data_IF_576792174389
#
_entry.id   IF_576792174389
#
_cell.length_a   1.000
_cell.length_b   1.000
_cell.length_c   1.000
_cell.angle_alpha   90.00
_cell.angle_beta   90.00
_cell.angle_gamma   90.00
#
_symmetry.space_group_name_H-M   'P 1'
#
loop_
_entity.id
_entity.type
_entity.pdbx_description
1 polymer ?
#
# COMPACT_ATOMS: atom_id res chain seq x y z
N UNK A 1 8.69 -23.36 22.00
CA UNK A 1 7.80 -22.26 21.49
C UNK A 1 7.45 -22.43 20.40
N UNK A 2 5.95 -22.61 20.35
CA UNK A 2 4.88 -22.63 19.06
C UNK A 2 5.38 -21.30 18.32
N UNK A 3 5.94 -21.64 17.09
CA UNK A 3 5.76 -20.82 15.88
C UNK A 3 4.65 -21.09 15.23
N UNK A 4 3.22 -20.50 15.97
CA UNK A 4 1.72 -20.27 15.23
C UNK A 4 1.98 -20.52 13.85
N UNK A 5 1.34 -21.27 13.25
CA UNK A 5 0.94 -21.69 11.70
C UNK A 5 0.66 -20.62 10.92
N UNK A 6 1.04 -20.02 9.70
CA UNK A 6 0.42 -19.37 8.66
C UNK A 6 -0.54 -20.48 8.39
N UNK A 7 -1.79 -20.29 8.71
CA UNK A 7 -2.93 -20.96 8.43
C UNK A 7 -3.31 -20.31 6.86
N UNK A 8 -3.50 -20.54 5.97
CA UNK A 8 -3.91 -20.51 4.64
C UNK A 8 -5.00 -19.89 4.16
N UNK A 9 -5.47 -19.34 5.18
CA UNK A 9 -6.21 -18.36 4.51
C UNK A 9 -6.18 -17.10 4.31
N UNK A 10 -6.19 -16.74 3.31
CA UNK A 10 -6.12 -15.19 2.49
C UNK A 10 -6.91 -14.25 3.08
N UNK A 11 -6.54 -13.54 4.33
CA UNK A 11 -7.84 -12.47 4.84
C UNK A 11 -8.12 -11.68 3.23
N UNK A 12 -9.26 -11.87 3.94
CA UNK A 12 -10.28 -11.80 2.33
C UNK A 12 -9.83 -10.47 1.92
N UNK A 13 -9.45 -10.55 0.33
CA UNK A 13 -9.53 -8.72 -0.40
C UNK A 13 -10.53 -8.15 -0.05
N UNK A 14 -12.39 -8.52 0.35
CA UNK A 14 -12.91 -7.95 0.59
C UNK A 14 -12.98 -7.49 1.91
N UNK A 15 -12.69 -7.64 2.75
CA UNK A 15 -12.23 -6.95 3.78
C UNK A 15 -11.68 -5.31 3.64
N UNK A 16 -10.61 -5.20 2.99
CA UNK A 16 -10.09 -3.64 2.97
C UNK A 16 -11.61 -2.82 2.38
N UNK A 17 -11.48 -1.63 2.75
CA UNK A 17 -12.26 -0.72 2.05
C UNK A 17 -11.66 -0.31 1.28
N UNK A 18 -12.62 0.28 0.03
CA UNK A 18 -12.11 1.14 -1.45
C UNK A 18 -11.18 2.17 -0.98
N UNK A 19 -10.94 2.72 0.04
CA UNK A 19 -10.07 3.50 0.18
C UNK A 19 -8.32 2.87 1.12
N UNK A 20 -8.99 1.90 1.68
CA UNK A 20 -7.77 1.27 1.97
C UNK A 20 -7.39 0.31 0.88
N UNK A 21 -7.92 -0.03 0.36
CA UNK A 21 -6.98 -0.62 -1.27
C UNK A 21 -6.19 0.33 -1.90
N UNK A 22 -7.26 1.66 -2.07
CA UNK A 22 -5.88 2.48 -3.17
C UNK A 22 -4.75 3.07 -1.58
N UNK A 23 -4.78 3.07 -0.78
CA UNK A 23 -3.45 3.43 0.37
C UNK A 23 -2.26 2.12 0.16
N UNK A 24 -2.84 0.94 0.12
CA UNK A 24 -2.04 -0.41 -0.14
C UNK A 24 -1.55 -0.68 -1.28
N UNK A 25 -2.24 -0.15 -2.61
CA UNK A 25 -1.78 -0.38 -4.12
C UNK A 25 -0.69 1.09 -4.27
N UNK A 26 -1.06 2.48 -3.44
CA UNK A 26 0.02 3.65 -4.10
C UNK A 26 1.32 2.90 -2.91
N UNK A 27 1.46 2.34 -1.62
CA UNK A 27 2.66 1.82 -1.03
C UNK A 27 3.23 0.68 -1.59
N UNK A 28 1.94 -0.22 -1.85
CA UNK A 28 2.90 -1.34 -2.86
C UNK A 28 3.78 -1.21 -3.93
N UNK A 29 3.24 -0.04 -4.75
CA UNK A 29 4.54 0.92 -5.62
C UNK A 29 5.41 1.78 -5.48
N UNK A 30 5.92 1.96 -3.93
CA UNK A 30 6.66 2.17 -3.00
C UNK A 30 6.49 3.79 -2.67
N UNK A 31 5.40 3.95 -2.85
CA UNK A 31 4.88 5.77 -2.22
C UNK A 31 5.19 5.82 -1.18
N UNK A 32 5.41 7.10 -0.76
CA UNK A 32 5.62 7.48 0.96
C UNK A 32 4.36 8.30 1.20
N UNK A 33 3.98 7.69 2.82
CA UNK A 33 2.54 8.23 3.07
C UNK A 33 2.31 9.31 2.54
N UNK A 34 3.48 10.53 2.37
CA UNK A 34 3.49 12.09 1.80
C UNK A 34 2.44 11.51 0.54
N UNK A 35 3.34 11.64 0.00
CA UNK A 35 3.18 10.83 -1.99
C UNK A 35 1.81 10.69 -2.02
N UNK A 36 1.62 9.75 -1.31
CA UNK A 36 0.17 8.97 -1.28
C UNK A 36 -1.36 10.25 -0.66
N UNK A 37 -0.63 10.61 -0.09
CA UNK A 37 -1.54 11.72 0.64
C UNK A 37 -2.01 13.24 -0.29
N UNK A 38 -0.82 13.28 -1.08
CA UNK A 38 -0.75 14.34 -2.51
C UNK A 38 -2.22 13.86 -3.45
N UNK A 39 -1.53 12.50 -3.64
CA UNK A 39 -2.45 11.88 -4.84
C UNK A 39 -3.62 11.69 -4.96
N UNK A 40 -4.12 10.85 -3.37
CA UNK A 40 -5.46 10.96 -3.22
C UNK A 40 -6.70 12.06 -2.53
N UNK A 41 -5.46 13.36 -2.31
CA UNK A 41 -6.33 14.45 -1.86
C UNK A 41 -6.48 14.59 -0.42
N UNK A 42 -5.93 13.96 0.21
CA UNK A 42 -5.62 13.65 1.97
C UNK A 42 -4.63 14.39 2.57
N UNK A 43 -5.48 14.54 3.99
CA UNK A 43 -3.85 14.62 4.91
C UNK A 43 -2.69 13.53 5.18
N UNK A 44 -1.81 14.00 5.41
CA UNK A 44 -0.76 12.99 5.89
C UNK A 44 -1.38 11.89 6.83
N UNK A 45 -1.94 12.23 7.71
CA UNK A 45 -2.48 11.75 8.57
C UNK A 45 -3.70 10.86 8.69
N UNK A 46 -4.50 11.34 7.37
CA UNK A 46 -5.75 10.10 7.35
C UNK A 46 -5.19 9.55 6.54
N UNK A 47 -3.82 9.48 5.29
CA UNK A 47 -3.81 8.12 5.09
C UNK A 47 -2.41 7.13 5.79
N UNK A 48 -2.41 7.70 6.95
CA UNK A 48 -1.85 6.60 8.01
C UNK A 48 -2.73 6.17 8.78
N UNK A 49 -3.43 6.68 9.37
CA UNK A 49 -4.34 5.83 9.72
C UNK A 49 -5.08 4.99 8.18
N UNK A 50 -5.49 5.17 7.30
CA UNK A 50 -5.89 3.96 6.74
C UNK A 50 -5.05 3.22 6.11
N UNK A 51 -3.40 3.53 6.24
CA UNK A 51 -2.42 2.49 6.01
C UNK A 51 -2.69 1.32 7.38
N UNK A 52 -2.48 1.96 8.47
CA UNK A 52 -2.53 1.53 9.83
C UNK A 52 -3.47 0.19 10.20
N UNK A 53 -5.15 1.09 9.72
CA UNK A 53 -6.42 0.01 9.54
C UNK A 53 -6.08 -1.45 8.67
N UNK A 54 -5.66 -0.48 7.08
CA UNK A 54 -5.24 -1.99 6.46
C UNK A 54 -3.92 -2.90 6.97
N UNK A 55 -2.94 -2.63 7.43
CA UNK A 55 -1.68 -3.03 8.09
C UNK A 55 -2.59 -4.32 8.87
N UNK A 56 -3.22 -3.81 10.24
CA UNK A 56 -3.90 -4.98 11.40
C UNK A 56 -4.66 -5.58 10.54
N UNK A 57 -5.52 -5.62 9.56
CA UNK A 57 -6.25 -6.21 8.63
C UNK A 57 -5.60 -7.53 7.97
N UNK A 58 -4.31 -7.09 7.77
CA UNK A 58 -3.58 -7.77 6.78
C UNK A 58 -2.77 -8.54 8.16
N UNK A 59 -2.67 -8.45 9.05
CA UNK A 59 -1.85 -8.78 9.67
C UNK A 59 -0.44 -8.49 9.61
N UNK A 60 -0.11 -7.58 9.43
CA UNK A 60 1.10 -6.82 8.67
C UNK A 60 1.56 -5.70 9.29
N UNK A 61 2.83 -5.60 9.87
CA UNK A 61 3.57 -3.82 10.01
C UNK A 61 4.68 -3.82 8.92
N UNK A 62 5.08 -4.82 8.10
CA UNK A 62 5.99 -4.51 7.52
C UNK A 62 5.62 -4.09 5.77
N UNK A 63 6.31 -3.23 5.36
CA UNK A 63 6.16 -2.51 3.86
C UNK A 63 6.35 -3.69 2.94
N UNK A 64 7.04 -4.18 3.32
CA UNK A 64 7.24 -5.47 2.26
C UNK A 64 6.31 -6.60 2.05
N UNK A 65 6.20 -6.85 3.51
CA UNK A 65 4.58 -8.14 3.31
C UNK A 65 3.37 -7.03 3.18
N UNK A 66 3.49 -5.87 3.08
CA UNK A 66 1.96 -5.17 2.65
C UNK A 66 2.07 -5.26 1.04
N UNK A 67 3.16 -5.42 0.39
CA UNK A 67 3.14 -5.36 -0.96
C UNK A 67 2.89 -6.95 -1.51
N UNK A 68 3.61 -8.02 -0.75
CA UNK A 68 3.56 -8.95 -0.89
C UNK A 68 1.22 -9.71 -0.68
N UNK A 69 1.06 -8.68 -0.23
CA UNK A 69 -0.64 -9.01 -0.04
C UNK A 69 -1.22 -8.22 -1.21
N UNK A 70 -0.48 -6.79 -1.46
CA UNK A 70 -1.49 -6.34 -2.40
C UNK A 70 -1.32 -6.83 -3.62
N UNK A 71 -0.15 -8.18 -3.84
CA UNK A 71 -0.61 -8.39 -5.03
C UNK A 71 -0.93 -9.89 -5.08
N UNK A 72 -1.23 -10.55 -4.20
CA UNK A 72 -2.08 -11.67 -3.27
C UNK A 72 -3.52 -11.54 -3.69
N UNK A 73 -3.88 -10.31 -3.09
CA UNK A 73 -4.89 -9.86 -3.15
C UNK A 73 -5.77 -9.41 -4.50
N UNK A 74 -4.78 -9.31 -5.39
CA UNK A 74 -5.38 -8.79 -6.59
C UNK A 74 -5.93 -6.98 -6.52
N UNK A 75 -4.64 -6.20 -5.62
CA UNK A 75 -5.19 -5.39 -5.49
C UNK A 75 -3.80 -4.16 -6.58
N UNK A 76 -2.99 -4.91 -6.74
CA UNK A 76 -2.01 -4.63 -7.96
C UNK A 76 -1.37 -5.69 -8.51
N UNK A 77 -1.71 -5.22 -9.66
CA UNK A 77 -0.52 -6.30 -10.35
C UNK A 77 0.95 -6.58 -10.58
N UNK A 78 1.59 -7.84 -10.50
CA UNK A 78 3.53 -7.39 -10.71
C UNK A 78 3.69 -6.38 -11.53
N UNK A 79 2.89 -6.33 -12.45
CA UNK A 79 3.43 -4.88 -13.55
C UNK A 79 2.69 -3.41 -13.39
N UNK A 80 2.32 -3.40 -12.29
CA UNK A 80 1.76 -2.16 -11.76
C UNK A 80 2.37 -1.10 -11.48
N UNK A 81 1.95 -0.10 -12.11
CA UNK A 81 2.60 1.73 -12.25
C UNK A 81 2.13 2.58 -11.58
N UNK A 82 2.33 3.79 -11.30
CA UNK A 82 1.71 5.10 -10.89
C UNK A 82 1.14 5.19 -12.30
N UNK A 83 0.57 6.28 -12.57
CA UNK A 83 -0.44 6.98 -13.81
C UNK A 83 0.50 8.27 -13.95
N UNK A 84 0.48 9.06 -15.20
CA UNK A 84 0.69 10.06 -14.93
C UNK A 84 0.42 11.18 -14.25
N UNK A 85 -0.65 10.89 -14.20
CA UNK A 85 -1.39 11.84 -13.10
C UNK A 85 -1.15 11.61 -11.94
N UNK A 86 -1.33 10.36 -11.14
CA UNK A 86 -0.20 10.08 -10.07
C UNK A 86 1.19 10.29 -10.03
N UNK A 87 1.67 10.18 -10.60
CA UNK A 87 3.12 10.94 -10.86
C UNK A 87 3.42 12.14 -10.60
N UNK A 88 2.36 13.26 -11.17
CA UNK A 88 2.90 14.55 -11.06
C UNK A 88 2.29 14.72 -10.13
N UNK A 89 1.25 13.78 -9.59
CA UNK A 89 0.83 14.72 -7.90
C UNK A 89 1.85 14.12 -7.16
N UNK A 90 2.42 12.83 -7.16
CA UNK A 90 3.54 12.44 -6.12
C UNK A 90 4.63 13.42 -6.04
N UNK A 91 5.11 14.10 -7.36
CA UNK A 91 6.16 14.93 -7.16
C UNK A 91 7.12 14.53 -6.68
N UNK A 92 7.18 13.01 -7.17
CA UNK A 92 8.43 12.16 -7.61
C UNK A 92 9.25 12.81 -8.08
N UNK A 93 10.47 13.62 -8.32
CA UNK A 93 11.21 13.90 -9.43
C UNK A 93 11.99 12.23 -9.64
N UNK A 94 12.63 12.33 -10.94
CA UNK A 94 13.30 11.38 -11.59
C UNK A 94 14.25 11.37 -10.48
N UNK A 95 14.08 11.10 -9.26
CA UNK A 95 15.58 10.93 -8.55
C UNK A 95 15.95 9.68 -8.40
N UNK A 96 16.34 9.37 -10.16
CA UNK A 96 17.37 8.11 -9.52
C UNK A 96 18.39 8.03 -8.41
N UNK A 97 18.07 7.44 -7.24
CA UNK A 97 18.67 7.46 -5.77
C UNK A 97 19.87 8.16 -5.70
N UNK A 98 19.91 9.43 -5.83
CA UNK A 98 21.24 10.18 -5.48
C UNK A 98 22.65 10.11 -6.40
N UNK A 99 22.56 10.48 -7.77
CA UNK A 99 23.27 11.41 -8.49
C UNK A 99 22.91 11.63 -10.35
#
# INVERSE_FOLDING_TARGET
>A
MNFGGFQGEVPMAKELTPRQKQVVRLLSLGCTVREVAKILKLSPSTVDNHKSAAMARLGTDKVALLTRWAIKLGISPLNDRLTEREKRLSGRKNDGWND
#
